data_IF_784261541078
#
_entry.id   IF_784261541078
#
_cell.length_a   1.000
_cell.length_b   1.000
_cell.length_c   1.000
_cell.angle_alpha   90.00
_cell.angle_beta   90.00
_cell.angle_gamma   90.00
#
_symmetry.space_group_name_H-M   'P 1'
#
loop_
_entity.id
_entity.type
_entity.pdbx_description
1 polymer ?
#
# COMPACT_ATOMS: atom_id res chain seq x y z
N UNK A 1 28.54 9.78 3.52
CA UNK A 1 29.32 8.59 3.17
C UNK A 1 29.85 7.65 4.55
N UNK A 2 29.51 6.11 4.42
CA UNK A 2 29.21 5.52 5.77
C UNK A 2 30.99 5.22 6.19
N UNK A 3 31.62 4.76 7.13
CA UNK A 3 32.99 4.43 7.68
C UNK A 3 32.82 3.01 7.20
N UNK A 4 34.37 2.42 7.42
CA UNK A 4 34.56 0.96 7.27
C UNK A 4 33.76 0.12 8.37
N UNK A 5 32.98 -0.94 8.12
CA UNK A 5 32.57 -2.00 9.00
C UNK A 5 31.15 -1.21 9.78
N UNK A 6 30.87 0.27 9.45
CA UNK A 6 29.56 0.58 9.28
C UNK A 6 28.41 0.66 8.05
N UNK A 7 27.41 -0.58 8.40
CA UNK A 7 26.88 -1.20 7.71
C UNK A 7 25.26 -0.24 7.53
N UNK A 8 24.90 0.04 6.32
CA UNK A 8 23.08 0.29 6.49
C UNK A 8 22.83 -0.61 5.86
N UNK A 9 21.48 -0.95 5.72
CA UNK A 9 20.33 -1.88 5.16
C UNK A 9 19.20 -0.71 4.58
N UNK A 10 19.08 -1.49 3.08
CA UNK A 10 18.23 -0.20 2.45
C UNK A 10 16.88 -1.60 1.86
N UNK A 11 15.47 -1.46 2.31
CA UNK A 11 14.54 -2.39 1.72
C UNK A 11 14.33 -1.19 0.48
N UNK A 12 14.11 -2.30 -0.80
CA UNK A 12 13.25 -2.06 -1.85
C UNK A 12 11.89 -2.03 -1.76
N UNK A 13 11.54 -3.02 -0.77
CA UNK A 13 9.84 -2.97 -0.46
C UNK A 13 9.31 -2.47 0.41
N UNK A 14 8.79 -3.36 1.55
CA UNK A 14 7.90 -2.63 2.53
C UNK A 14 8.72 -2.34 3.49
N UNK A 15 9.38 -1.38 4.35
CA UNK A 15 10.36 -0.88 5.33
C UNK A 15 9.27 -0.91 6.60
N UNK A 16 8.32 -0.12 6.34
CA UNK A 16 7.40 0.36 7.79
C UNK A 16 6.47 -0.65 8.20
N UNK A 17 6.58 -0.41 9.55
CA UNK A 17 5.78 -1.20 10.41
C UNK A 17 5.06 -0.16 10.80
N UNK A 18 3.49 0.04 10.07
CA UNK A 18 2.33 0.61 10.81
C UNK A 18 1.57 0.45 12.16
N UNK A 19 2.06 1.32 13.03
CA UNK A 19 1.22 1.11 14.15
C UNK A 19 2.03 -0.51 15.09
N UNK A 20 2.68 -0.25 16.17
CA UNK A 20 3.01 -1.19 17.06
C UNK A 20 2.35 -2.25 17.51
N UNK A 21 1.59 -1.62 18.11
CA UNK A 21 0.22 -2.11 18.98
C UNK A 21 -0.90 -2.94 18.06
N UNK A 22 -0.73 -4.14 18.75
CA UNK A 22 -1.40 -5.95 18.17
C UNK A 22 -0.41 -6.03 17.13
N UNK A 23 0.16 -5.21 16.59
CA UNK A 23 1.05 -5.68 15.24
C UNK A 23 1.93 -7.28 15.52
N UNK A 24 1.43 -7.93 14.43
CA UNK A 24 2.12 -9.15 14.65
C UNK A 24 3.78 -9.09 14.22
N UNK A 25 3.87 -7.56 13.84
CA UNK A 25 5.32 -7.75 12.83
C UNK A 25 6.00 -7.21 13.90
N UNK A 26 5.58 -6.19 14.98
CA UNK A 26 5.81 -6.18 16.12
C UNK A 26 6.49 -6.86 17.13
N UNK A 27 5.35 -8.07 17.44
CA UNK A 27 5.19 -9.39 17.97
C UNK A 27 6.88 -9.83 17.55
N UNK A 28 7.16 -10.47 16.24
CA UNK A 28 7.98 -11.06 16.07
C UNK A 28 9.36 -10.17 16.09
N UNK A 29 9.71 -9.05 15.87
CA UNK A 29 10.64 -7.81 16.28
C UNK A 29 11.07 -7.97 17.84
N UNK A 30 9.89 -7.84 18.39
CA UNK A 30 10.80 -8.52 20.37
C UNK A 30 10.87 -9.81 20.41
N UNK A 31 10.65 -10.57 19.36
CA UNK A 31 10.78 -12.33 19.80
C UNK A 31 12.35 -12.24 19.00
N UNK A 32 12.59 -11.93 18.22
CA UNK A 32 13.70 -11.88 17.58
C UNK A 32 15.04 -10.83 18.32
N UNK A 33 14.46 -10.09 18.86
CA UNK A 33 15.47 -8.97 19.57
C UNK A 33 15.53 -8.15 18.63
N UNK A 34 15.17 -7.50 17.86
CA UNK A 34 15.43 -6.80 16.48
C UNK A 34 14.73 -5.42 17.10
N UNK A 35 15.92 -4.44 17.22
CA UNK A 35 16.01 -2.54 17.24
C UNK A 35 14.48 -2.38 16.21
N UNK A 36 13.75 -2.07 17.17
CA UNK A 36 12.80 -0.99 16.22
C UNK A 36 12.93 1.34 16.42
N UNK A 37 13.05 1.23 15.05
CA UNK A 37 13.28 3.14 15.04
C UNK A 37 12.44 3.70 14.36
N UNK A 38 11.61 4.37 15.56
CA UNK A 38 10.71 5.18 15.53
C UNK A 38 10.55 6.20 14.32
N UNK A 39 9.43 6.50 13.46
CA UNK A 39 9.62 7.21 12.87
C UNK A 39 8.94 9.06 13.19
N UNK A 40 9.90 9.62 13.34
CA UNK A 40 9.60 11.10 13.62
C UNK A 40 8.29 11.98 12.87
N UNK A 41 7.83 12.60 13.71
CA UNK A 41 6.89 13.50 12.90
C UNK A 41 7.36 14.77 12.24
N UNK A 42 8.65 15.24 12.49
CA UNK A 42 8.66 16.15 12.16
C UNK A 42 9.46 15.69 10.55
N UNK A 43 8.56 16.54 9.18
CA UNK A 43 8.64 16.41 8.01
C UNK A 43 8.97 18.12 7.42
N UNK A 44 10.06 18.65 7.58
CA UNK A 44 10.15 20.20 7.10
C UNK A 44 9.97 19.82 5.75
N UNK A 45 9.76 21.20 4.88
CA UNK A 45 9.06 21.01 3.08
C UNK A 45 9.87 21.42 2.71
N UNK A 46 10.43 21.84 1.73
CA UNK A 46 11.27 22.55 0.99
C UNK A 46 10.80 22.75 -0.80
N UNK A 47 10.93 24.10 -0.96
CA UNK A 47 10.97 24.28 -2.62
C UNK A 47 11.84 23.89 -3.44
N UNK A 48 12.09 23.68 -4.74
CA UNK A 48 12.30 23.20 -5.70
C UNK A 48 14.17 23.90 -5.73
N UNK A 49 13.85 25.46 -5.63
CA UNK A 49 15.33 25.51 -5.16
C UNK A 49 16.34 25.65 -3.75
N UNK A 50 15.60 24.57 -3.02
CA UNK A 50 16.26 24.28 -1.76
C UNK A 50 15.86 25.12 -0.57
N UNK A 51 15.07 25.84 -1.00
CA UNK A 51 14.68 26.69 0.38
C UNK A 51 13.83 25.93 1.08
N UNK A 52 13.42 26.33 2.59
CA UNK A 52 12.56 25.80 3.24
C UNK A 52 11.43 26.78 2.95
N UNK A 53 10.11 25.56 3.11
CA UNK A 53 8.67 26.35 2.89
C UNK A 53 8.38 27.01 4.30
N UNK A 54 7.74 28.26 3.82
CA UNK A 54 7.21 28.84 5.24
C UNK A 54 6.01 28.29 6.09
N UNK A 55 6.10 28.22 7.66
CA UNK A 55 5.51 27.55 8.00
C UNK A 55 3.93 27.84 8.12
N UNK A 56 3.74 29.19 8.28
CA UNK A 56 2.27 29.76 8.11
C UNK A 56 1.58 29.37 7.14
N UNK A 57 2.31 29.50 5.47
CA UNK A 57 1.88 28.65 4.71
C UNK A 57 1.18 27.21 4.51
N UNK A 58 2.67 26.32 5.48
CA UNK A 58 2.62 25.40 5.29
C UNK A 58 1.50 24.30 5.77
N UNK A 59 1.44 24.87 7.15
CA UNK A 59 -0.26 24.74 8.11
C UNK A 59 -1.15 25.20 7.41
N UNK A 60 -1.45 26.22 6.80
CA UNK A 60 -2.57 26.32 5.87
C UNK A 60 -2.70 25.76 5.18
N UNK A 61 -1.65 25.34 4.20
CA UNK A 61 -1.88 24.24 2.86
C UNK A 61 -2.62 22.73 3.75
N UNK A 62 -2.32 22.45 4.77
CA UNK A 62 -2.42 21.31 5.47
C UNK A 62 -3.82 20.93 5.80
N UNK A 63 -3.96 22.35 6.19
CA UNK A 63 -5.68 22.61 6.85
C UNK A 63 -6.46 22.71 5.71
N UNK A 64 -6.38 23.13 4.85
CA UNK A 64 -6.72 23.10 3.24
C UNK A 64 -7.04 22.32 3.01
N UNK A 65 -6.07 21.04 2.54
CA UNK A 65 -5.92 19.78 2.37
C UNK A 65 -6.95 18.62 2.94
N UNK A 66 -6.42 18.89 4.59
CA UNK A 66 -7.54 17.65 5.22
C UNK A 66 -9.23 18.60 5.02
N UNK A 67 -9.53 19.32 5.34
CA UNK A 67 -11.09 20.20 5.01
C UNK A 67 -11.43 19.37 3.65
N UNK A 68 -10.73 19.31 2.49
CA UNK A 68 -10.94 18.73 1.70
C UNK A 68 -11.40 17.60 1.38
N UNK A 69 -10.35 16.75 2.33
CA UNK A 69 -10.82 15.52 2.53
C UNK A 69 -12.22 15.39 3.30
N UNK A 70 -12.35 15.81 4.43
CA UNK A 70 -13.73 16.18 5.10
C UNK A 70 -14.75 16.06 4.39
N UNK A 71 -14.84 16.93 3.08
CA UNK A 71 -16.01 17.34 2.27
C UNK A 71 -16.06 16.42 1.44
N UNK A 72 -15.14 15.22 1.02
CA UNK A 72 -15.03 14.63 0.17
C UNK A 72 -16.00 13.07 1.15
N UNK A 73 -15.29 13.17 2.16
CA UNK A 73 -15.95 12.41 3.26
C UNK A 73 -17.72 12.80 3.49
N UNK A 74 -18.37 13.76 3.54
CA UNK A 74 -19.57 14.62 3.54
C UNK A 74 -19.99 13.87 2.05
N UNK A 75 -19.43 14.54 1.02
CA UNK A 75 -19.80 14.45 -0.47
C UNK A 75 -20.69 12.30 -0.48
N UNK A 76 -19.76 11.71 0.14
CA UNK A 76 -19.66 10.06 0.01
C UNK A 76 -21.05 9.53 0.80
N UNK A 77 -21.62 10.58 1.91
CA UNK A 77 -22.66 9.97 2.25
C UNK A 77 -24.04 10.41 2.00
N UNK A 78 -23.51 11.59 1.34
CA UNK A 78 -24.87 12.29 0.65
C UNK A 78 -25.32 11.61 -0.67
N UNK A 79 -24.16 11.29 -1.65
CA UNK A 79 -24.30 10.67 -2.64
C UNK A 79 -24.85 8.88 -2.76
N UNK A 80 -24.42 8.60 -1.42
CA UNK A 80 -24.39 6.78 -1.05
C UNK A 80 -24.01 6.13 -2.23
N UNK A 81 -24.57 5.37 -3.15
CA UNK A 81 -23.92 4.19 -4.13
C UNK A 81 -23.30 4.59 -5.16
N UNK A 82 -24.03 6.21 -5.57
CA UNK A 82 -23.86 6.96 -6.61
C UNK A 82 -22.17 7.32 -6.72
N UNK A 83 -21.61 7.42 -5.50
CA UNK A 83 -20.08 7.68 -5.42
C UNK A 83 -18.96 6.62 -5.81
N UNK A 84 -19.62 5.49 -5.80
CA UNK A 84 -18.57 4.16 -6.35
C UNK A 84 -17.70 4.53 -7.70
N UNK A 85 -18.51 5.01 -8.70
CA UNK A 85 -17.42 5.11 -10.16
C UNK A 85 -17.32 6.65 -10.08
N UNK A 86 -16.90 7.36 -8.94
CA UNK A 86 -16.25 8.69 -8.94
C UNK A 86 -14.90 8.35 -8.45
N UNK A 87 -14.06 9.44 -9.14
CA UNK A 87 -12.71 9.35 -8.41
C UNK A 87 -12.45 10.35 -7.72
N UNK A 88 -11.67 9.97 -6.80
CA UNK A 88 -11.10 10.99 -5.67
C UNK A 88 -10.48 12.60 -6.04
N UNK A 89 -9.70 12.52 -7.08
CA UNK A 89 -9.24 13.29 -7.86
C UNK A 89 -10.25 13.62 -8.36
N UNK A 90 -11.19 13.88 -9.23
CA UNK A 90 -12.00 14.62 -9.63
C UNK A 90 -13.31 15.33 -8.57
N UNK A 91 -13.21 14.37 -7.45
CA UNK A 91 -14.26 15.52 -6.44
C UNK A 91 -13.04 16.17 -5.65
N UNK A 92 -11.62 16.07 -5.80
CA UNK A 92 -11.04 16.83 -4.82
C UNK A 92 -10.72 18.04 -5.40
N UNK A 93 -10.60 17.91 -7.11
CA UNK A 93 -10.32 19.18 -8.23
C UNK A 93 -11.67 19.79 -8.00
N UNK A 94 -12.66 19.18 -7.95
CA UNK A 94 -14.08 20.02 -7.69
C UNK A 94 -14.40 20.84 -6.89
N UNK A 95 -13.89 20.28 -5.95
CA UNK A 95 -14.10 20.84 -4.47
C UNK A 95 -13.08 22.24 -4.34
N UNK A 96 -11.86 22.06 -4.90
CA UNK A 96 -10.73 22.91 -4.80
C UNK A 96 -11.22 24.20 -5.68
N UNK A 97 -11.87 24.13 -6.72
CA UNK A 97 -12.26 25.26 -7.35
C UNK A 97 -13.77 25.52 -6.88
N UNK A 98 -14.70 24.92 -6.67
CA UNK A 98 -15.32 25.42 -5.96
C UNK A 98 -15.61 26.21 -4.42
N UNK A 99 -14.33 25.88 -3.71
CA UNK A 99 -14.33 26.49 -2.60
C UNK A 99 -13.28 27.45 -2.53
N UNK A 100 -12.62 28.04 -4.05
CA UNK A 100 -11.46 29.21 -4.30
C UNK A 100 -10.60 29.03 -3.49
N UNK A 101 -10.18 27.51 -3.47
CA UNK A 101 -8.82 27.41 -2.53
C UNK A 101 -7.60 27.11 -3.29
N UNK A 102 -6.24 27.38 -2.47
CA UNK A 102 -4.82 27.02 -3.07
C UNK A 102 -4.90 27.57 -4.44
N UNK A 103 -5.14 29.02 -4.48
CA UNK A 103 -5.30 29.51 -5.80
C UNK A 103 -3.71 30.25 -6.08
N UNK A 104 -2.88 30.90 -5.36
CA UNK A 104 -1.50 31.01 -5.51
C UNK A 104 -0.81 29.82 -6.33
N UNK A 105 0.07 29.97 -6.57
CA UNK A 105 1.24 28.90 -7.06
C UNK A 105 1.94 28.36 -5.84
N UNK A 106 2.22 28.92 -5.20
CA UNK A 106 2.68 28.20 -3.98
C UNK A 106 2.29 27.55 -3.00
N UNK A 107 0.78 28.09 -2.99
CA UNK A 107 -0.15 27.33 -2.33
C UNK A 107 -0.98 26.46 -3.08
N UNK A 108 -0.64 26.43 -4.75
CA UNK A 108 -0.98 25.38 -5.31
C UNK A 108 -0.07 23.67 -5.36
N UNK A 109 1.31 24.55 -5.22
CA UNK A 109 2.57 23.48 -5.03
C UNK A 109 2.49 22.60 -4.01
N UNK A 110 2.17 23.07 -3.09
CA UNK A 110 2.01 22.89 -1.56
C UNK A 110 0.53 21.55 -0.93
N UNK A 111 -0.33 22.30 -2.04
CA UNK A 111 -1.28 20.64 -2.32
C UNK A 111 -1.22 19.84 -3.25
N UNK A 112 -0.49 20.13 -3.96
CA UNK A 112 0.07 19.12 -5.04
C UNK A 112 1.08 18.51 -4.20
N UNK A 113 1.97 18.55 -3.98
CA UNK A 113 2.64 17.74 -2.29
C UNK A 113 1.72 16.79 -1.37
N UNK A 114 0.77 17.30 -1.20
CA UNK A 114 -0.29 16.54 0.08
C UNK A 114 -0.91 15.52 -1.24
N UNK A 115 -1.24 15.91 -2.31
CA UNK A 115 -2.05 14.72 -3.35
C UNK A 115 -1.23 13.75 -3.63
N UNK A 116 0.12 14.51 -3.81
CA UNK A 116 1.01 12.90 -4.17
C UNK A 116 1.46 12.42 -3.01
N UNK A 117 1.55 12.67 -2.07
CA UNK A 117 1.64 12.28 -0.38
C UNK A 117 0.62 11.32 -0.44
N UNK A 118 -0.83 11.50 -0.82
CA UNK A 118 -1.80 10.68 -0.31
C UNK A 118 -1.71 9.26 -1.36
N UNK A 119 -1.37 9.70 -3.24
CA UNK A 119 -0.90 8.92 -3.67
C UNK A 119 0.17 7.90 -3.83
N UNK A 120 0.80 8.77 -2.91
CA UNK A 120 1.82 7.39 -2.52
C UNK A 120 1.42 6.32 -1.40
N UNK A 121 0.69 7.24 -0.48
CA UNK A 121 0.03 5.95 0.72
C UNK A 121 -0.75 4.78 -0.25
N UNK A 122 -1.31 5.50 -1.19
CA UNK A 122 -2.15 4.39 -1.73
C UNK A 122 -1.51 3.68 -3.14
N UNK A 123 -0.02 3.99 -3.38
CA UNK A 123 0.18 3.51 -4.46
C UNK A 123 -0.49 3.94 -5.46
N UNK A 124 -0.95 4.97 -5.95
CA UNK A 124 -2.00 4.96 -7.32
C UNK A 124 -2.48 5.93 -7.47
N UNK A 125 -2.80 6.95 -8.89
CA UNK A 125 -2.96 7.78 -9.10
C UNK A 125 -4.73 8.11 -8.20
N UNK A 126 -4.71 9.24 -7.84
CA UNK A 126 -6.29 9.90 -7.64
C UNK A 126 -7.32 9.64 -8.54
N UNK A 127 -6.53 9.75 -9.70
CA UNK A 127 -7.93 9.52 -10.91
C UNK A 127 -8.19 8.30 -11.09
N UNK A 128 -7.52 7.51 -10.26
CA UNK A 128 -8.19 5.88 -10.34
C UNK A 128 -8.96 5.64 -8.88
N UNK A 129 -8.25 5.93 -8.08
CA UNK A 129 -9.33 5.89 -6.68
C UNK A 129 -10.55 6.26 -6.35
N UNK A 130 -11.05 5.05 -5.85
CA UNK A 130 -12.97 5.22 -5.72
C UNK A 130 -12.81 6.54 -4.34
N UNK A 131 -13.39 7.39 -4.65
CA UNK A 131 -13.94 8.30 -3.97
C UNK A 131 -14.74 8.09 -2.57
N UNK A 132 -15.99 6.75 -2.82
CA UNK A 132 -16.15 6.15 -1.63
C UNK A 132 -15.53 5.16 -0.73
N UNK A 133 -14.45 4.42 -0.98
CA UNK A 133 -13.79 3.49 -0.14
C UNK A 133 -12.06 3.80 -0.18
N UNK A 134 -11.81 4.55 -0.74
CA UNK A 134 -9.90 4.48 -0.52
C UNK A 134 -9.79 4.89 0.33
N UNK A 135 -10.22 5.04 1.74
CA UNK A 135 -9.86 4.84 3.30
C UNK A 135 -10.84 3.79 3.90
N UNK A 136 -11.53 2.64 2.90
CA UNK A 136 -12.09 2.04 3.82
C UNK A 136 -11.41 0.70 4.79
N UNK A 137 -10.15 1.15 4.71
CA UNK A 137 -9.30 0.03 6.10
C UNK A 137 -8.96 1.43 7.41
N UNK A 138 -9.40 2.49 7.38
CA UNK A 138 -9.10 3.24 8.39
C UNK A 138 -9.43 2.92 9.60
N UNK A 139 -10.69 2.79 9.64
CA UNK A 139 -11.19 1.91 11.04
C UNK A 139 -10.76 0.60 11.91
N UNK A 140 -9.72 0.11 11.32
CA UNK A 140 -9.00 -1.23 11.20
C UNK A 140 -7.34 -1.15 11.78
N UNK A 141 -6.88 0.49 11.39
CA UNK A 141 -5.55 1.19 11.93
C UNK A 141 -4.84 0.38 12.81
N UNK A 142 -3.74 -0.11 13.07
CA UNK A 142 -2.94 -0.65 14.08
C UNK A 142 -2.27 0.59 15.04
N UNK A 143 -2.72 1.11 16.15
CA UNK A 143 -2.18 2.18 17.30
C UNK A 143 -0.54 2.11 17.19
N UNK A 144 -0.02 2.74 17.61
CA UNK A 144 0.99 2.89 18.20
C UNK A 144 2.45 3.53 17.47
N UNK A 145 3.54 3.90 17.80
CA UNK A 145 4.33 4.27 17.20
C UNK A 145 4.69 3.59 15.54
N UNK A 146 4.98 4.23 14.23
CA UNK A 146 5.85 3.66 13.14
C UNK A 146 6.54 3.61 13.00
N UNK A 147 7.15 2.18 12.67
CA UNK A 147 8.75 1.93 13.07
C UNK A 147 9.38 1.28 11.85
N UNK A 148 10.63 1.43 11.47
CA UNK A 148 11.83 0.71 10.77
C UNK A 148 12.28 -0.30 11.66
N UNK A 149 12.69 -1.39 10.93
CA UNK A 149 13.20 -2.63 11.51
C UNK A 149 14.78 -2.24 11.28
N UNK A 150 16.00 -2.23 12.49
CA UNK A 150 17.19 -2.02 12.41
C UNK A 150 17.75 -3.57 11.74
N UNK A 151 18.17 -3.16 10.22
CA UNK A 151 18.69 -4.89 9.45
C UNK A 151 17.67 -4.79 8.24
N UNK A 152 16.52 -4.37 8.23
CA UNK A 152 15.30 -4.26 7.34
C UNK A 152 14.91 -5.27 7.35
N UNK A 153 13.35 -5.68 6.65
CA UNK A 153 12.39 -6.68 6.93
C UNK A 153 12.48 -8.09 6.38
N UNK A 154 13.82 -8.03 5.87
CA UNK A 154 14.40 -9.32 5.35
C UNK A 154 14.61 -10.58 6.69
N UNK A 155 15.52 -9.92 8.02
CA UNK A 155 15.15 -10.55 9.25
C UNK A 155 14.06 -10.88 9.54
N UNK A 156 13.12 -10.81 9.41
CA UNK A 156 11.29 -10.93 9.86
C UNK A 156 11.28 -12.57 8.50
N UNK A 157 11.43 -11.89 7.49
CA UNK A 157 11.59 -13.26 6.67
C UNK A 157 12.22 -14.32 6.79
N UNK A 158 13.49 -14.33 6.64
CA UNK A 158 14.31 -14.88 7.29
C UNK A 158 14.17 -16.08 8.38
N UNK A 159 13.86 -15.66 9.27
CA UNK A 159 13.09 -15.98 10.52
C UNK A 159 12.40 -16.84 9.82
N UNK A 160 11.02 -16.67 10.03
CA UNK A 160 9.79 -17.60 8.98
C UNK A 160 9.84 -18.48 8.62
N UNK A 161 11.04 -18.42 7.44
CA UNK A 161 11.54 -19.31 6.33
C UNK A 161 12.13 -20.70 7.28
N UNK A 162 12.59 -20.54 8.67
CA UNK A 162 13.67 -21.27 9.54
C UNK A 162 12.78 -23.04 9.18
N UNK A 163 13.63 -23.61 8.86
CA UNK A 163 13.17 -24.85 8.85
C UNK A 163 11.90 -25.01 7.50
N UNK A 164 11.41 -24.26 6.88
CA UNK A 164 10.12 -24.49 5.71
C UNK A 164 11.24 -24.91 4.52
N UNK A 165 10.70 -26.13 3.58
CA UNK A 165 10.99 -26.61 2.46
C UNK A 165 10.37 -25.36 1.63
N UNK A 166 11.37 -24.50 1.30
CA UNK A 166 11.01 -24.03 -0.02
C UNK A 166 12.21 -24.28 -1.58
N UNK A 167 11.05 -24.03 -2.71
CA UNK A 167 11.84 -24.31 -3.94
C UNK A 167 11.72 -23.24 -4.76
N UNK A 168 13.10 -22.80 -4.54
CA UNK A 168 13.20 -21.94 -5.17
C UNK A 168 13.67 -22.18 -7.24
N UNK A 169 13.12 -21.08 -8.41
CA UNK A 169 13.54 -21.61 -9.54
C UNK A 169 11.93 -22.18 -10.36
N UNK A 170 10.97 -22.62 -8.87
CA UNK A 170 9.59 -23.05 -9.73
C UNK A 170 8.21 -22.08 -9.50
N UNK A 171 8.28 -21.72 -10.85
CA UNK A 171 7.57 -20.66 -11.71
C UNK A 171 6.01 -21.79 -11.66
N UNK A 172 5.12 -21.49 -10.99
CA UNK A 172 3.60 -22.20 -11.07
C UNK A 172 3.23 -21.66 -12.53
N UNK A 173 2.35 -22.70 -13.47
CA UNK A 173 2.12 -22.25 -14.71
C UNK A 173 0.88 -22.63 -14.66
N UNK A 174 0.17 -23.74 -13.72
CA UNK A 174 -1.39 -24.67 -13.96
C UNK A 174 -1.49 -25.17 -11.85
N UNK A 175 -2.58 -24.62 -11.88
CA UNK A 175 -3.22 -25.25 -10.64
C UNK A 175 -4.31 -26.37 -11.14
N UNK A 176 -4.28 -27.51 -10.92
CA UNK A 176 -5.57 -28.20 -10.76
C UNK A 176 -5.95 -28.62 -9.37
N UNK A 177 -7.27 -28.80 -9.60
CA UNK A 177 -7.86 -28.52 -7.89
C UNK A 177 -9.38 -29.88 -7.93
N UNK A 178 -9.64 -30.33 -6.76
CA UNK A 178 -10.89 -31.01 -7.09
C UNK A 178 -11.28 -32.19 -5.67
N UNK A 179 -11.87 -32.85 -5.73
CA UNK A 179 -12.54 -33.39 -4.61
C UNK A 179 -11.46 -34.79 -4.31
N UNK A 180 -10.18 -34.88 -5.06
CA UNK A 180 -9.20 -35.80 -4.61
C UNK A 180 -7.94 -35.40 -4.62
N UNK A 181 -7.68 -33.70 -4.09
CA UNK A 181 -6.72 -32.83 -3.94
C UNK A 181 -6.30 -31.99 -5.06
N UNK A 182 -5.07 -31.66 -5.09
CA UNK A 182 -4.57 -30.46 -6.02
C UNK A 182 -3.00 -31.16 -6.23
N UNK A 183 -3.40 -30.85 -7.72
CA UNK A 183 -1.92 -30.98 -8.61
C UNK A 183 -1.20 -29.49 -8.98
N UNK A 184 -0.40 -29.17 -8.29
CA UNK A 184 0.82 -27.65 -9.19
C UNK A 184 1.58 -28.18 -9.68
N UNK A 185 1.81 -27.73 -11.18
CA UNK A 185 2.43 -27.82 -12.48
C UNK A 185 3.56 -26.47 -12.68
N UNK A 186 4.85 -26.64 -11.99
CA UNK A 186 5.86 -26.14 -12.15
C UNK A 186 6.77 -26.30 -13.21
N UNK A 187 7.01 -25.83 -14.67
CA UNK A 187 7.95 -26.54 -15.19
C UNK A 187 8.11 -27.64 -15.75
N UNK A 188 8.59 -28.53 -15.46
CA UNK A 188 8.62 -30.14 -16.16
C UNK A 188 8.24 -30.84 -14.80
N UNK A 189 8.18 -29.83 -13.33
CA UNK A 189 7.61 -30.64 -12.19
C UNK A 189 6.26 -30.93 -11.79
N UNK A 190 5.53 -31.71 -11.02
CA UNK A 190 4.16 -31.70 -10.36
C UNK A 190 4.04 -32.10 -8.98
N UNK A 191 4.06 -31.07 -8.15
CA UNK A 191 3.72 -31.64 -7.32
C UNK A 191 2.21 -31.94 -6.66
N UNK A 192 1.70 -32.62 -5.56
CA UNK A 192 0.65 -33.26 -5.63
C UNK A 192 0.61 -32.88 -4.26
N UNK A 193 -0.81 -32.79 -3.46
CA UNK A 193 -1.05 -32.12 -2.55
C UNK A 193 -2.39 -32.57 -1.90
N UNK A 194 -3.31 -32.35 -0.47
CA UNK A 194 -4.30 -32.63 -0.29
C UNK A 194 -5.12 -30.99 -0.41
N UNK A 195 -4.54 -29.81 -0.70
CA UNK A 195 -4.90 -28.39 -0.66
C UNK A 195 -3.54 -27.47 -0.97
N UNK A 196 -3.72 -26.54 -1.89
CA UNK A 196 -3.20 -25.30 -2.26
C UNK A 196 -3.24 -24.30 -1.78
N UNK A 197 -1.93 -22.96 -1.25
CA UNK A 197 -2.61 -21.63 -0.72
C UNK A 197 -1.98 -21.05 -1.92
N UNK A 198 -2.87 -20.39 -2.84
CA UNK A 198 -2.01 -19.09 -3.56
C UNK A 198 -1.85 -17.74 -2.91
N UNK A 199 -0.87 -17.19 -2.78
CA UNK A 199 -0.32 -16.55 -2.59
C UNK A 199 0.06 -15.29 -3.42
N UNK A 200 0.17 -15.28 -4.55
CA UNK A 200 0.62 -14.31 -5.92
C UNK A 200 -0.06 -13.61 -5.65
N UNK A 201 1.02 -12.21 -6.03
CA UNK A 201 0.36 -10.63 -6.36
C UNK A 201 -0.58 -10.74 -7.21
N UNK A 202 -1.74 -9.65 -6.97
CA UNK A 202 -2.65 -9.55 -7.04
C UNK A 202 -2.44 -9.41 -9.16
N UNK A 203 -1.83 -8.68 -9.07
CA UNK A 203 -0.79 -7.99 -10.16
C UNK A 203 -0.63 -9.57 -11.49
N UNK A 204 -0.41 -10.65 -10.71
CA UNK A 204 -0.25 -12.03 -11.64
C UNK A 204 -1.93 -12.88 -11.62
N UNK A 205 -2.48 -12.37 -10.65
CA UNK A 205 -3.79 -13.20 -10.99
C UNK A 205 -5.01 -12.10 -11.93
N UNK A 206 -4.56 -11.11 -11.97
CA UNK A 206 -4.71 -10.19 -13.74
C UNK A 206 -4.21 -10.66 -14.77
N UNK A 207 -2.85 -10.97 -14.77
CA UNK A 207 -2.53 -11.38 -16.14
C UNK A 207 -2.75 -12.48 -16.84
N UNK A 208 -3.27 -13.58 -15.70
CA UNK A 208 -3.83 -14.77 -15.74
C UNK A 208 -2.40 -15.54 -16.28
N UNK A 209 -1.77 -15.63 -15.77
CA UNK A 209 -0.18 -16.33 -16.34
C UNK A 209 -0.60 -17.56 -15.33
N UNK A 210 -1.08 -18.24 -14.53
CA UNK A 210 -1.35 -19.26 -13.92
C UNK A 210 -2.81 -19.82 -14.29
N UNK A 211 -3.26 -20.81 -14.92
CA UNK A 211 -4.32 -21.67 -15.39
C UNK A 211 -4.54 -22.54 -13.86
N UNK A 212 -5.94 -21.85 -14.02
CA UNK A 212 -6.61 -22.55 -12.84
C UNK A 212 -7.45 -23.79 -13.33
N UNK A 213 -7.29 -24.88 -13.04
CA UNK A 213 -8.31 -26.15 -13.77
C UNK A 213 -8.72 -27.08 -12.46
N UNK A 214 -10.57 -26.76 -11.90
CA UNK A 214 -11.74 -25.78 -13.14
C UNK A 214 -11.02 -23.91 -13.05
N UNK A 215 -11.43 -23.33 -13.34
CA UNK A 215 -11.53 -22.11 -13.61
C UNK A 215 -12.04 -21.59 -12.76
N UNK A 216 -11.35 -20.07 -11.94
CA UNK A 216 -12.25 -19.62 -10.70
C UNK A 216 -13.46 -19.38 -11.16
N UNK A 217 -14.28 -19.64 -10.02
CA UNK A 217 -15.66 -19.01 -10.66
C UNK A 217 -15.61 -17.39 -10.27
N UNK A 218 -16.71 -17.33 -11.44
CA UNK A 218 -17.09 -15.68 -11.77
C UNK A 218 -16.78 -14.73 -10.91
N UNK A 219 -17.55 -14.80 -9.80
CA UNK A 219 -17.34 -13.71 -8.84
C UNK A 219 -15.99 -13.35 -7.87
N UNK A 220 -14.87 -14.67 -8.34
CA UNK A 220 -13.83 -14.24 -7.87
C UNK A 220 -12.82 -13.16 -9.04
N UNK A 221 -13.00 -14.13 -10.23
CA UNK A 221 -12.79 -13.26 -11.18
C UNK A 221 -13.43 -11.57 -11.59
N UNK A 222 -14.43 -11.78 -11.13
CA UNK A 222 -15.19 -9.97 -11.67
C UNK A 222 -14.60 -9.01 -10.30
N UNK A 223 -14.29 -9.87 -8.90
CA UNK A 223 -13.55 -9.10 -7.58
C UNK A 223 -11.97 -9.09 -8.36
N UNK A 224 -10.95 -9.83 -8.88
CA UNK A 224 -9.95 -9.67 -9.48
C UNK A 224 -10.05 -8.79 -10.20
N UNK A 225 -10.59 -8.29 -11.55
CA UNK A 225 -10.29 -7.44 -12.06
C UNK A 225 -11.03 -5.90 -11.81
N UNK A 226 -11.98 -5.91 -10.71
CA UNK A 226 -12.32 -4.61 -10.28
C UNK A 226 -11.41 -4.01 -9.01
N UNK A 227 -10.35 -4.75 -8.44
CA UNK A 227 -9.67 -4.06 -7.21
C UNK A 227 -8.16 -3.32 -7.95
N UNK A 228 -7.96 -2.05 -7.71
CA UNK A 228 -6.50 -1.80 -8.29
C UNK A 228 -5.29 -2.45 -7.84
N UNK A 229 -4.30 -2.55 -8.99
CA UNK A 229 -3.18 -3.05 -8.38
C UNK A 229 -2.59 -1.81 -9.44
N UNK A 230 -1.63 -1.30 -8.32
CA UNK A 230 -0.98 -0.13 -9.16
C UNK A 230 0.46 -0.11 -8.43
N UNK A 231 1.55 0.89 -8.82
CA UNK A 231 2.63 0.83 -8.30
C UNK A 231 3.33 2.38 -8.15
N UNK A 232 3.96 2.51 -6.58
CA UNK A 232 4.87 3.39 -6.43
C UNK A 232 6.04 3.70 -7.35
N UNK A 233 5.71 4.81 -7.69
CA UNK A 233 7.51 4.85 -8.64
C UNK A 233 7.98 6.38 -8.25
#
# INVERSE_FOLDING_TARGET
MGRKGKFAAVDLGGSVITGIHANPLGVLARQLSIPLHKVRDKCPLYNPDGTPVDKEIDSKVEVIFNKLLDKVTQLRQIMGGFANDISLGSVLETLRQLYAVARSTEERQLLDWHLANLEYANAGCLSNLSAAYWDQDDPYEMGGDHCFLAGGNWRLIKALCEGVPIFYGKTVHTIRYGNEGVEVIAGDQVFQADMVLCTVPLGILKKRTIRFEPELPKRKLAAIERLGFWIAE
#
